data_IF_995852709578
#
_entry.id   IF_995852709578
#
_cell.length_a   1.000
_cell.length_b   1.000
_cell.length_c   1.000
_cell.angle_alpha   90.00
_cell.angle_beta   90.00
_cell.angle_gamma   90.00
#
_symmetry.space_group_name_H-M   'P 1'
#
loop_
_entity.id
_entity.type
_entity.pdbx_description
1 polymer ?
#
# COMPACT_ATOMS: atom_id res chain seq x y z
N UNK A 1 -9.29 13.28 -9.82
CA UNK A 1 -8.69 12.20 -9.96
C UNK A 1 -7.80 12.65 -9.39
N UNK A 2 -6.81 11.67 -8.99
CA UNK A 2 -5.80 11.83 -8.52
C UNK A 2 -4.11 11.68 -9.64
N UNK A 3 -3.14 12.53 -9.70
CA UNK A 3 -2.16 12.21 -10.50
C UNK A 3 -1.76 10.51 -10.45
N UNK A 4 -1.73 10.24 -9.07
CA UNK A 4 -1.23 8.68 -9.29
C UNK A 4 -2.52 7.77 -9.76
N UNK A 5 -3.56 7.69 -10.01
CA UNK A 5 -4.76 7.17 -10.51
C UNK A 5 -4.38 7.87 -12.22
N UNK A 6 -4.12 8.82 -12.44
CA UNK A 6 -4.35 8.93 -14.18
C UNK A 6 -2.98 8.43 -14.25
N UNK A 7 -1.93 8.46 -13.60
CA UNK A 7 -0.45 7.47 -14.39
C UNK A 7 -0.60 5.86 -14.28
N UNK A 8 -1.56 5.84 -13.70
CA UNK A 8 -2.31 4.15 -13.39
C UNK A 8 -2.94 3.26 -14.65
N UNK A 9 -4.14 4.47 -15.17
CA UNK A 9 -4.79 4.61 -16.17
C UNK A 9 -4.06 4.49 -17.20
N UNK A 10 -2.92 5.37 -17.18
CA UNK A 10 -2.10 5.16 -18.96
C UNK A 10 -1.42 4.35 -18.88
N UNK A 11 -0.33 3.76 -17.69
CA UNK A 11 0.49 2.37 -17.69
C UNK A 11 -0.95 1.17 -17.97
N UNK A 12 -1.47 1.10 -17.71
CA UNK A 12 -2.89 0.26 -17.47
C UNK A 12 -3.43 -0.08 -19.01
N UNK A 13 -2.80 0.93 -19.56
CA UNK A 13 -3.98 1.09 -20.78
C UNK A 13 -3.07 1.12 -21.93
N UNK A 14 -1.71 1.49 -22.01
CA UNK A 14 -0.41 1.13 -22.83
C UNK A 14 0.29 0.01 -22.62
N UNK A 15 0.17 -0.74 -21.00
CA UNK A 15 1.15 -1.81 -21.33
C UNK A 15 0.25 -3.64 -20.84
N UNK A 16 -0.97 -3.06 -20.53
CA UNK A 16 -2.06 -3.89 -19.94
C UNK A 16 -1.68 -4.13 -18.65
N UNK A 17 -1.96 -5.95 -18.20
CA UNK A 17 -2.01 -6.04 -16.99
C UNK A 17 0.03 -6.24 -16.76
N UNK A 18 0.40 -5.38 -15.91
CA UNK A 18 1.65 -5.09 -15.91
C UNK A 18 1.83 -5.22 -13.80
N UNK A 19 2.78 -6.03 -13.21
CA UNK A 19 3.03 -5.85 -12.24
C UNK A 19 3.85 -4.60 -11.87
N UNK A 20 3.05 -4.09 -10.40
CA UNK A 20 3.57 -1.92 -10.38
C UNK A 20 4.26 -2.66 -9.03
N UNK A 21 5.19 -1.45 -8.66
CA UNK A 21 5.88 -1.21 -8.07
C UNK A 21 5.55 0.45 -7.59
N UNK A 22 5.49 0.91 -6.52
CA UNK A 22 5.13 2.54 -5.98
C UNK A 22 5.92 2.92 -5.42
N UNK A 23 6.63 3.38 -5.04
CA UNK A 23 7.35 4.17 -4.32
C UNK A 23 7.95 5.53 -3.82
N UNK A 24 8.06 5.92 -2.89
CA UNK A 24 8.17 7.08 -2.31
C UNK A 24 7.18 8.43 -1.38
N UNK A 25 7.40 9.53 -0.92
CA UNK A 25 6.35 10.32 -0.25
C UNK A 25 4.96 10.05 -0.76
N UNK A 26 3.33 9.92 -0.34
CA UNK A 26 2.54 9.99 -0.56
C UNK A 26 1.26 11.09 0.31
N UNK A 27 2.39 11.70 1.22
CA UNK A 27 1.59 12.81 2.26
C UNK A 27 0.36 12.05 2.86
N UNK A 28 -0.02 10.48 2.71
CA UNK A 28 -0.88 9.61 2.88
C UNK A 28 -0.81 9.04 4.27
N UNK A 29 -2.03 9.35 5.50
CA UNK A 29 -1.49 8.39 6.80
C UNK A 29 -2.81 7.31 6.81
N UNK A 30 -2.80 6.05 6.78
CA UNK A 30 -3.22 5.38 5.96
C UNK A 30 -3.77 4.72 7.47
N UNK A 31 -3.56 5.11 8.72
CA UNK A 31 -4.05 4.10 9.94
C UNK A 31 -3.11 2.80 9.77
N UNK A 32 -4.08 2.07 10.41
CA UNK A 32 -4.84 0.39 10.20
C UNK A 32 -5.46 0.26 9.21
N UNK A 33 -6.11 1.32 7.75
CA UNK A 33 -6.91 0.16 7.19
C UNK A 33 -5.77 -0.58 6.63
N UNK A 34 -7.04 -1.80 5.99
CA UNK A 34 -6.70 -2.90 5.33
C UNK A 34 -6.20 -1.68 3.94
N UNK A 35 -5.67 -2.98 2.80
CA UNK A 35 -5.41 -2.28 1.43
C UNK A 35 -5.40 -3.35 0.96
N UNK A 36 -6.19 -4.44 1.06
CA UNK A 36 -6.89 -5.57 0.66
C UNK A 36 -8.49 -5.51 1.27
N UNK A 37 -9.19 -6.46 0.20
CA UNK A 37 -10.48 -6.49 0.32
C UNK A 37 -10.65 -8.19 0.88
N UNK A 38 -11.00 -8.20 2.24
CA UNK A 38 -11.26 -9.85 2.84
C UNK A 38 -12.62 -10.68 2.25
N UNK A 39 -11.92 -11.55 1.65
CA UNK A 39 -12.84 -12.68 1.56
C UNK A 39 -13.21 -11.91 -0.36
N UNK A 40 -12.23 -11.66 -1.25
CA UNK A 40 -12.40 -11.27 -2.22
C UNK A 40 -12.63 -12.38 -3.33
N UNK A 41 -13.80 -13.08 -3.24
CA UNK A 41 -13.95 -14.54 -3.68
C UNK A 41 -15.00 -14.45 -4.69
N UNK A 42 -15.07 -14.38 -6.06
CA UNK A 42 -16.21 -14.24 -6.92
C UNK A 42 -17.34 -15.42 -6.72
N UNK A 43 -17.35 -15.97 -6.06
CA UNK A 43 -18.13 -17.64 -5.38
C UNK A 43 -19.58 -17.42 -5.69
N UNK A 44 -20.08 -16.08 -5.26
CA UNK A 44 -21.32 -15.66 -4.87
C UNK A 44 -21.78 -14.77 -6.31
N UNK A 45 -21.15 -14.78 -6.91
CA UNK A 45 -21.42 -13.68 -8.16
C UNK A 45 -21.15 -14.54 -9.42
N UNK A 46 -22.28 -14.31 -10.47
CA UNK A 46 -22.23 -15.55 -11.62
C UNK A 46 -22.03 -14.24 -12.41
N UNK A 47 -21.29 -14.79 -13.80
CA UNK A 47 -20.49 -13.94 -15.41
C UNK A 47 -20.17 -11.97 -14.88
N UNK A 48 -19.47 -11.95 -14.11
CA UNK A 48 -18.89 -10.94 -14.05
C UNK A 48 -16.75 -11.41 -14.60
N UNK A 49 -17.01 -10.91 -15.80
CA UNK A 49 -15.74 -11.08 -16.39
C UNK A 49 -14.56 -9.85 -16.43
N UNK A 50 -15.41 -8.73 -15.97
CA UNK A 50 -14.70 -7.10 -15.46
C UNK A 50 -14.22 -7.22 -14.69
N UNK A 51 -14.31 -8.18 -13.74
CA UNK A 51 -13.33 -7.89 -12.17
C UNK A 51 -12.12 -8.90 -11.71
N UNK A 52 -10.82 -9.10 -12.03
CA UNK A 52 -10.11 -10.15 -11.53
C UNK A 52 -10.15 -10.52 -9.66
N UNK A 53 -10.68 -11.14 -8.83
CA UNK A 53 -10.59 -11.23 -7.17
C UNK A 53 -8.76 -11.18 -6.91
N UNK A 54 -8.66 -10.67 -6.23
CA UNK A 54 -6.96 -10.26 -5.44
C UNK A 54 -7.31 -11.26 -4.16
N UNK A 55 -6.08 -12.33 -4.27
CA UNK A 55 -5.99 -13.46 -3.05
C UNK A 55 -4.81 -12.90 -1.74
N UNK A 56 -4.57 -11.89 -1.75
CA UNK A 56 -3.89 -11.18 -0.48
C UNK A 56 -4.68 -10.97 0.31
N UNK A 57 -3.78 -11.28 1.47
CA UNK A 57 -4.60 -11.59 2.99
C UNK A 57 -3.28 -11.39 4.18
N UNK A 58 -2.63 -10.75 4.09
CA UNK A 58 -1.22 -10.46 4.51
C UNK A 58 -1.90 -8.78 5.70
N UNK A 59 -2.38 -9.09 6.86
CA UNK A 59 -2.32 -7.85 7.75
C UNK A 59 -0.66 -6.91 7.99
N UNK A 60 -1.27 -5.90 7.80
CA UNK A 60 -0.03 -5.16 8.33
C UNK A 60 0.21 -4.43 9.87
N UNK A 61 1.23 -4.00 10.36
CA UNK A 61 0.86 -3.29 11.34
C UNK A 61 1.40 -1.93 10.72
N UNK A 62 1.26 -0.63 12.06
CA UNK A 62 1.36 0.24 11.62
C UNK A 62 1.11 1.22 13.11
N UNK A 63 2.58 2.16 13.35
CA UNK A 63 2.93 2.81 14.69
C UNK A 63 2.01 4.07 14.45
N UNK A 64 2.01 4.73 13.58
CA UNK A 64 1.10 5.89 12.90
C UNK A 64 -0.46 5.32 13.00
N UNK A 65 -1.62 5.63 13.76
CA UNK A 65 -2.68 5.51 14.24
C UNK A 65 -3.63 6.46 13.31
N UNK A 66 -3.14 7.83 12.58
CA UNK A 66 -3.94 8.42 12.53
C UNK A 66 -4.21 8.24 10.79
N UNK A 67 -5.39 8.61 10.55
CA UNK A 67 -6.19 8.28 9.11
C UNK A 67 -6.00 9.92 8.66
N UNK A 68 -6.02 10.12 7.33
CA UNK A 68 -6.15 11.91 6.51
C UNK A 68 -6.65 11.26 5.39
N UNK A 69 -7.68 11.92 4.70
CA UNK A 69 -8.52 12.34 3.39
C UNK A 69 -7.48 11.27 2.50
N UNK A 70 -6.05 11.32 2.25
CA UNK A 70 -5.11 11.24 1.30
C UNK A 70 -5.00 9.73 1.21
N UNK A 71 -4.79 9.07 2.80
CA UNK A 71 -4.70 7.85 3.44
C UNK A 71 -5.96 7.26 2.88
N UNK A 72 -7.25 7.36 2.74
CA UNK A 72 -8.19 6.83 2.41
C UNK A 72 -8.37 6.79 0.76
N UNK A 73 -8.16 7.61 0.42
CA UNK A 73 -8.22 7.43 -1.49
C UNK A 73 -7.02 7.08 -1.60
N UNK A 74 -5.91 6.50 -0.82
CA UNK A 74 -4.65 5.51 -1.36
C UNK A 74 -5.15 4.85 -1.04
N UNK A 75 -5.16 3.87 -0.23
CA UNK A 75 -6.00 2.68 0.13
C UNK A 75 -7.07 2.09 -0.79
N UNK A 76 -8.02 2.87 -1.13
CA UNK A 76 -9.13 2.73 -1.91
C UNK A 76 -8.29 2.36 -3.26
N UNK A 77 -7.72 3.07 -3.76
CA UNK A 77 -6.88 3.22 -5.22
C UNK A 77 -6.07 1.85 -5.23
N UNK A 78 -5.05 1.19 -3.82
CA UNK A 78 -4.38 0.16 -3.99
C UNK A 78 -4.75 -1.02 -4.29
N UNK A 79 -6.27 -1.25 -3.23
CA UNK A 79 -7.19 -2.26 -3.63
C UNK A 79 -7.99 -2.78 -4.87
N UNK A 80 -8.04 -0.95 -5.66
CA UNK A 80 -8.52 -1.25 -6.83
C UNK A 80 -7.76 -2.04 -8.33
N UNK A 81 -6.48 -1.73 -7.51
CA UNK A 81 -5.17 -2.73 -8.60
C UNK A 81 -4.61 -3.83 -8.11
N UNK A 82 -5.23 -3.88 -6.61
CA UNK A 82 -4.02 -5.38 -6.55
C UNK A 82 -2.98 -4.92 -6.22
N UNK A 83 -2.93 -3.35 -5.47
CA UNK A 83 -1.25 -3.31 -4.62
C UNK A 83 -1.27 -2.86 -3.47
N UNK A 84 -0.42 -3.79 -2.74
CA UNK A 84 -0.19 -3.73 -1.60
C UNK A 84 0.97 -2.63 -0.93
N UNK A 85 1.10 -2.38 0.37
CA UNK A 85 2.13 -1.28 1.35
C UNK A 85 2.77 -2.43 1.98
N UNK A 86 4.34 -1.96 1.64
CA UNK A 86 5.41 -2.88 1.89
C UNK A 86 5.55 -3.32 3.48
N UNK A 87 5.11 -1.53 4.17
CA UNK A 87 5.42 -1.25 5.55
C UNK A 87 4.61 -2.02 6.45
N UNK A 88 5.13 -2.63 7.73
CA UNK A 88 4.14 -3.47 8.63
C UNK A 88 4.54 -4.86 8.43
N UNK A 89 4.67 -5.25 6.99
CA UNK A 89 4.24 -6.51 6.88
C UNK A 89 5.23 -7.43 6.70
N UNK A 90 6.77 -7.08 6.96
CA UNK A 90 7.98 -8.19 7.14
C UNK A 90 8.77 -7.81 8.80
N UNK A 91 9.67 -8.89 9.11
CA UNK A 91 10.53 -8.93 9.72
C UNK A 91 11.34 -7.58 10.25
N UNK A 92 11.77 -6.89 9.06
CA UNK A 92 12.59 -5.80 9.35
C UNK A 92 11.73 -4.34 9.69
N UNK A 93 10.61 -4.48 9.82
CA UNK A 93 9.08 -3.42 9.82
C UNK A 93 7.92 -4.19 10.67
N UNK A 94 8.20 -4.83 11.22
CA UNK A 94 7.61 -5.35 12.01
C UNK A 94 6.61 -5.23 12.99
N UNK A 95 6.78 -3.72 13.27
CA UNK A 95 5.71 -2.85 14.03
C UNK A 95 5.29 -1.75 13.27
N UNK A 96 5.76 -1.27 11.52
CA UNK A 96 5.12 -0.32 10.63
C UNK A 96 5.94 0.81 11.26
N UNK A 97 7.09 1.42 11.10
CA UNK A 97 7.90 2.39 11.34
C UNK A 97 7.26 3.78 11.05
N UNK A 98 7.40 4.68 11.50
CA UNK A 98 7.43 6.03 11.56
C UNK A 98 8.15 6.70 10.31
N UNK A 99 7.78 6.63 9.28
CA UNK A 99 8.50 7.50 7.86
C UNK A 99 9.54 8.75 7.62
N UNK A 100 7.99 9.64 8.38
CA UNK A 100 8.62 11.06 8.29
C UNK A 100 8.80 11.54 9.73
N UNK A 101 9.63 12.09 10.45
CA UNK A 101 10.09 12.98 11.26
C UNK A 101 10.40 14.47 11.40
N UNK A 102 9.27 15.41 11.81
CA UNK A 102 9.24 16.92 11.44
C UNK A 102 9.28 17.38 13.15
N UNK A 103 9.77 18.90 12.87
CA UNK A 103 9.39 19.01 14.27
C UNK A 103 8.56 19.59 15.34
N UNK A 104 7.24 18.83 14.05
CA UNK A 104 5.59 18.93 14.60
C UNK A 104 5.04 17.55 15.19
N UNK A 105 6.24 16.56 15.07
CA UNK A 105 5.87 15.02 14.91
C UNK A 105 5.97 14.07 14.12
N UNK A 106 5.72 12.90 14.29
CA UNK A 106 6.11 11.63 13.31
C UNK A 106 4.79 11.42 12.70
N UNK A 107 5.09 10.56 11.38
CA UNK A 107 4.07 10.16 10.43
C UNK A 107 4.56 8.95 9.57
N UNK A 108 3.80 8.10 9.29
CA UNK A 108 4.15 7.29 8.00
C UNK A 108 3.29 7.85 6.72
N UNK A 109 4.38 7.97 6.02
CA UNK A 109 3.80 8.28 4.82
C UNK A 109 4.82 8.21 3.76
N UNK A 110 5.43 7.99 4.03
CA UNK A 110 6.74 6.74 2.80
C UNK A 110 6.00 5.87 3.06
N UNK A 111 6.05 5.54 1.61
CA UNK A 111 5.98 3.45 1.68
C UNK A 111 6.43 3.52 0.31
N UNK A 112 6.63 2.17 0.29
CA UNK A 112 6.59 1.31 -0.38
C UNK A 112 5.69 0.09 -1.03
N UNK A 113 4.75 0.30 -2.53
CA UNK A 113 3.54 -0.41 -2.24
C UNK A 113 4.15 -1.32 -3.73
N UNK A 114 3.77 -2.85 -3.86
CA UNK A 114 3.74 -3.24 -4.47
C UNK A 114 2.42 -4.15 -5.04
N UNK A 115 2.42 -4.97 -5.91
CA UNK A 115 1.38 -5.86 -6.99
C UNK A 115 1.54 -7.49 -6.50
N UNK A 116 0.22 -8.09 -5.89
CA UNK A 116 0.24 -9.61 -5.29
C UNK A 116 1.38 -10.09 -6.00
N UNK A 117 1.66 -10.30 -7.05
CA UNK A 117 2.58 -11.10 -7.33
C UNK A 117 3.85 -11.20 -7.18
N UNK A 118 4.19 -9.89 -7.02
CA UNK A 118 5.45 -9.90 -6.75
C UNK A 118 5.70 -9.83 -5.05
N UNK A 119 4.94 -10.08 -4.17
CA UNK A 119 5.05 -10.60 -2.86
C UNK A 119 6.06 -11.82 -2.75
N UNK A 120 5.87 -12.32 -3.39
CA UNK A 120 6.88 -13.93 -3.18
C UNK A 120 8.46 -13.86 -3.58
N UNK A 121 8.80 -12.29 -4.16
CA UNK A 121 9.46 -11.95 -4.18
C UNK A 121 10.62 -11.04 -3.06
N UNK A 122 9.85 -10.74 -2.22
CA UNK A 122 10.54 -9.83 -1.60
C UNK A 122 10.83 -10.83 -0.48
N UNK A 123 11.98 -10.51 -0.35
CA UNK A 123 12.52 -11.64 1.32
C UNK A 123 13.00 -10.96 2.65
N UNK A 124 12.73 -9.40 2.72
CA UNK A 124 12.66 -8.20 3.64
C UNK A 124 12.32 -7.31 3.32
N UNK A 125 11.57 -6.27 3.84
CA UNK A 125 11.69 -4.87 4.55
C UNK A 125 11.54 -4.44 5.66
N UNK A 126 12.32 -2.93 5.59
CA UNK A 126 13.30 -2.48 6.58
C UNK A 126 13.24 -0.98 7.10
N UNK A 127 12.25 -0.17 7.63
CA UNK A 127 12.59 1.06 7.90
C UNK A 127 13.95 1.67 8.77
N UNK A 128 14.52 2.28 7.83
CA UNK A 128 15.89 2.42 9.10
C UNK A 128 15.62 3.02 10.37
N UNK A 129 16.02 2.73 11.13
CA UNK A 129 16.20 3.50 12.55
C UNK A 129 16.70 4.83 12.52
N UNK A 130 17.39 5.29 11.80
CA UNK A 130 18.45 6.35 11.40
C UNK A 130 17.71 7.57 11.19
N UNK A 131 16.02 7.01 10.83
CA UNK A 131 15.42 8.40 10.77
C UNK A 131 15.07 9.29 11.85
N UNK A 132 14.64 8.23 12.91
CA UNK A 132 14.55 8.76 14.75
C UNK A 132 15.68 9.24 15.23
N UNK A 133 17.00 9.31 14.88
CA UNK A 133 18.40 9.57 15.46
C UNK A 133 18.27 11.32 15.61
N UNK A 134 17.75 12.20 14.26
CA UNK A 134 18.36 13.12 14.34
C UNK A 134 17.11 14.05 14.42
N UNK A 135 16.43 14.18 15.35
CA UNK A 135 15.54 15.26 15.82
C UNK A 135 15.16 15.36 17.14
#
# INVERSE_FOLDING_TARGET
MSVLQDVLIEIRTEYGFVDITLAGDFNSRTGDLEDYVENDSLRYIQDIEIYEPDIFNIRRHNLDKEINNYGRQLIDLLKTYGIHLLNGRFPGDREGNYTCFANRGKSAVDYIAISTPLFQYIADFSVPLSYQMYN
#
